data_IF_200308545687
#
_entry.id   IF_200308545687
#
_cell.length_a   1.000
_cell.length_b   1.000
_cell.length_c   1.000
_cell.angle_alpha   90.00
_cell.angle_beta   90.00
_cell.angle_gamma   90.00
#
_symmetry.space_group_name_H-M   'P 1'
#
loop_
_entity.id
_entity.type
_entity.pdbx_description
1 polymer ?
#
# COMPACT_ATOMS: atom_id res chain seq x y z
N UNK A 1 17.52 4.51 6.56
CA UNK A 1 17.02 3.20 5.90
C UNK A 1 16.58 2.83 5.28
N UNK A 2 16.95 1.65 4.46
CA UNK A 2 16.77 0.83 2.92
C UNK A 2 15.43 0.94 3.29
N UNK A 3 14.53 1.07 2.17
CA UNK A 3 13.60 0.28 2.01
C UNK A 3 13.19 -1.31 1.80
N UNK A 4 12.52 -1.86 2.24
CA UNK A 4 12.75 -3.27 2.09
C UNK A 4 11.81 -3.40 1.57
N UNK A 5 12.19 -4.08 0.25
CA UNK A 5 11.45 -3.88 -1.16
C UNK A 5 10.94 -5.54 -0.93
N UNK A 6 11.28 -6.10 -0.61
CA UNK A 6 10.41 -7.82 -0.43
C UNK A 6 10.02 -7.66 0.71
N UNK A 7 9.73 -7.06 1.64
CA UNK A 7 8.92 -6.70 2.78
C UNK A 7 7.43 -6.16 1.84
N UNK A 8 7.94 -5.31 1.32
CA UNK A 8 6.81 -4.34 0.85
C UNK A 8 6.21 -5.47 0.22
N UNK A 9 6.88 -5.96 -1.36
CA UNK A 9 6.13 -7.02 -1.94
C UNK A 9 5.25 -7.72 -1.37
N UNK A 10 5.60 -8.53 -0.18
CA UNK A 10 5.18 -9.72 0.77
C UNK A 10 3.68 -9.25 1.12
N UNK A 11 3.65 -7.69 1.90
CA UNK A 11 2.34 -7.12 2.38
C UNK A 11 1.35 -6.47 1.56
N UNK A 12 1.85 -6.21 0.07
CA UNK A 12 0.82 -5.73 -0.92
C UNK A 12 -0.09 -7.64 -1.38
N UNK A 13 0.95 -8.13 -1.66
CA UNK A 13 0.41 -9.91 -2.00
C UNK A 13 -0.91 -10.18 -1.09
N UNK A 14 -0.35 -9.87 0.10
CA UNK A 14 -1.26 -10.44 1.61
C UNK A 14 -2.67 -9.63 1.49
N UNK A 15 -2.60 -8.36 0.49
CA UNK A 15 -3.98 -7.76 0.61
C UNK A 15 -4.61 -7.78 -0.56
N UNK A 16 -5.23 -8.66 -0.77
CA UNK A 16 -6.00 -8.52 -2.20
C UNK A 16 -6.62 -7.57 -2.55
N UNK A 17 -7.32 -6.73 -1.53
CA UNK A 17 -8.47 -5.41 -1.57
C UNK A 17 -7.10 -4.66 -2.30
N UNK A 18 -5.78 -4.30 -2.52
CA UNK A 18 -5.25 -3.25 -3.19
C UNK A 18 -5.04 -3.89 -4.39
N UNK A 19 -4.45 -4.87 -4.97
CA UNK A 19 -3.73 -5.82 -6.34
C UNK A 19 -4.98 -6.96 -7.17
N UNK A 20 -5.72 -7.29 -6.27
CA UNK A 20 -6.75 -8.32 -6.89
C UNK A 20 -7.98 -7.65 -7.64
N UNK A 21 -7.52 -7.02 -8.61
CA UNK A 21 -8.67 -7.00 -9.37
C UNK A 21 -9.89 -7.13 -9.45
N UNK A 22 -9.93 -8.61 -9.16
CA UNK A 22 -10.94 -9.17 -9.75
C UNK A 22 -12.12 -9.10 -8.18
N UNK A 23 -11.74 -9.09 -7.28
CA UNK A 23 -11.95 -9.26 -5.80
C UNK A 23 -12.86 -7.83 -5.76
N UNK A 24 -14.22 -8.29 -4.84
CA UNK A 24 -14.81 -7.61 -4.30
C UNK A 24 -14.47 -6.31 -3.21
N UNK A 25 -13.23 -6.78 -2.71
CA UNK A 25 -12.98 -5.54 -1.67
C UNK A 25 -11.75 -4.56 -2.33
N UNK A 26 -11.60 -5.41 -3.40
CA UNK A 26 -10.49 -4.19 -4.52
C UNK A 26 -11.74 -2.87 -5.37
N UNK A 27 -12.87 -3.17 -5.28
CA UNK A 27 -13.97 -2.05 -5.34
C UNK A 27 -14.32 -1.19 -4.36
N UNK A 28 -13.96 -1.71 -3.14
CA UNK A 28 -14.47 -0.99 -1.70
C UNK A 28 -12.82 -0.67 -1.37
N UNK A 29 -13.28 1.26 -1.46
CA UNK A 29 -12.69 2.63 -0.97
C UNK A 29 -12.21 2.53 0.28
N UNK A 30 -13.15 1.66 0.90
CA UNK A 30 -12.62 1.94 2.44
C UNK A 30 -11.78 0.87 2.80
N UNK A 31 -11.88 -0.47 2.59
CA UNK A 31 -11.29 -1.51 2.71
C UNK A 31 -9.76 -1.08 1.65
N UNK A 32 -9.36 -0.57 0.81
CA UNK A 32 -8.34 -0.22 0.29
C UNK A 32 -7.44 0.72 0.86
N UNK A 33 -8.13 1.84 1.53
CA UNK A 33 -7.66 2.66 2.67
C UNK A 33 -7.14 1.83 3.55
N UNK A 34 -7.84 1.42 4.08
CA UNK A 34 -7.43 0.57 5.25
C UNK A 34 -6.45 -0.22 5.38
N UNK A 35 -6.52 -1.66 3.97
CA UNK A 35 -4.91 -1.79 3.89
C UNK A 35 -3.73 -1.51 3.71
N UNK A 36 -3.86 -0.20 3.26
CA UNK A 36 -2.68 0.89 2.70
C UNK A 36 -2.11 1.31 4.14
N UNK A 37 -3.30 1.34 5.07
CA UNK A 37 -2.44 1.85 6.25
C UNK A 37 -1.88 1.19 7.46
N UNK A 38 -2.08 -0.23 6.78
CA UNK A 38 -1.77 -1.34 7.84
C UNK A 38 -0.54 -1.33 6.77
N UNK A 39 -0.25 -1.15 6.11
CA UNK A 39 0.90 -1.74 5.13
C UNK A 39 2.42 -0.47 5.24
N UNK A 40 1.51 0.46 4.83
CA UNK A 40 2.10 1.59 6.07
C UNK A 40 2.54 1.44 7.55
N UNK A 41 1.99 1.13 8.56
CA UNK A 41 2.33 0.53 9.52
C UNK A 41 3.34 -0.22 9.71
N UNK A 42 3.43 -1.22 9.19
CA UNK A 42 4.07 -2.99 8.96
C UNK A 42 5.29 -2.33 8.42
N UNK A 43 5.50 -1.45 7.32
CA UNK A 43 6.56 -0.76 6.62
C UNK A 43 7.29 0.12 7.21
N UNK A 44 6.93 1.16 7.95
CA UNK A 44 7.48 2.43 8.34
C UNK A 44 7.08 2.27 10.16
N UNK A 45 7.89 1.71 11.10
CA UNK A 45 8.11 1.85 12.48
C UNK A 45 7.38 3.42 12.81
N UNK A 46 7.86 4.35 12.10
CA UNK A 46 7.86 5.51 12.74
C UNK A 46 6.17 6.04 11.91
N UNK A 47 5.27 5.37 11.42
CA UNK A 47 4.08 5.64 10.55
C UNK A 47 3.19 6.66 11.22
N UNK A 48 3.15 6.30 12.45
CA UNK A 48 2.35 6.82 13.56
C UNK A 48 3.18 8.43 13.76
N UNK A 49 3.89 8.77 13.44
CA UNK A 49 5.10 9.97 13.70
C UNK A 49 4.95 10.82 12.37
N UNK A 50 4.69 10.38 11.33
CA UNK A 50 4.23 11.08 10.04
C UNK A 50 3.40 11.72 10.04
N UNK A 51 3.49 12.99 9.63
CA UNK A 51 2.05 14.11 9.11
C UNK A 51 1.46 13.61 8.10
N UNK A 52 -0.01 13.98 8.40
CA UNK A 52 -1.03 13.20 7.40
C UNK A 52 -0.74 13.34 5.40
N UNK A 53 -0.27 14.53 5.81
CA UNK A 53 0.45 15.08 4.07
C UNK A 53 1.41 14.17 3.69
N UNK A 54 2.47 13.25 4.47
CA UNK A 54 2.99 12.33 3.73
C UNK A 54 2.97 11.46 3.80
N UNK A 55 1.85 10.80 4.32
CA UNK A 55 0.95 9.69 4.41
C UNK A 55 0.37 9.88 2.70
N UNK A 56 -0.39 10.92 2.69
CA UNK A 56 -1.04 10.64 1.55
C UNK A 56 -0.64 10.62 -0.13
N UNK A 57 0.80 11.51 -0.11
CA UNK A 57 1.99 11.39 -1.42
C UNK A 57 2.24 10.31 -1.75
N UNK A 58 3.07 9.45 0.22
CA UNK A 58 2.97 8.10 -0.73
C UNK A 58 2.42 7.22 -0.80
N UNK A 59 1.38 7.14 -0.16
CA UNK A 59 0.49 6.42 -1.28
C UNK A 59 -0.43 6.78 -2.71
N UNK A 60 -0.09 8.40 -3.31
CA UNK A 60 -0.01 8.32 -4.40
C UNK A 60 1.01 7.75 -5.12
N UNK A 61 2.35 7.64 -4.68
CA UNK A 61 3.58 7.23 -5.42
C UNK A 61 3.36 5.80 -5.32
N UNK A 62 2.74 5.18 -4.21
CA UNK A 62 2.94 3.40 -4.60
C UNK A 62 1.82 3.01 -5.26
N UNK A 63 0.59 3.91 -5.83
CA UNK A 63 -0.28 3.43 -6.18
C UNK A 63 0.20 3.16 -7.94
N UNK A 64 1.30 4.59 -8.50
CA UNK A 64 1.63 4.59 -9.48
C UNK A 64 2.30 3.70 -9.80
N UNK A 65 3.47 3.31 -8.61
CA UNK A 65 4.43 1.97 -8.94
C UNK A 65 3.85 0.62 -9.18
N UNK A 66 2.26 0.48 -8.16
CA UNK A 66 1.74 -0.50 -8.17
C UNK A 66 1.06 -0.70 -10.05
N UNK A 67 0.72 0.41 -10.75
CA UNK A 67 0.04 0.37 -11.98
C UNK A 67 1.31 0.10 -12.57
N UNK A 68 2.97 0.83 -12.33
CA UNK A 68 3.57 0.24 -13.48
C UNK A 68 4.36 -0.76 -13.40
N UNK A 69 4.22 -1.45 -11.78
CA UNK A 69 5.18 -3.31 -11.98
C UNK A 69 4.08 -4.24 -12.05
N UNK A 70 2.40 -3.97 -11.95
CA UNK A 70 1.85 -5.16 -12.56
C UNK A 70 1.17 -4.93 -13.75
N UNK A 71 0.61 -3.62 -14.72
CA UNK A 71 0.43 -4.15 -15.93
C UNK A 71 1.65 -4.27 -16.88
N UNK A 72 1.20 -5.47 -17.64
CA UNK A 72 1.91 -5.61 -18.77
C UNK A 72 1.85 -4.37 -19.99
#
# INVERSE_FOLDING_TARGET
MVFDTDKFISCIQSNPSIWEMGSKEYMDKFIKQKSWLNIGETMYPDWTEQPESEKENKGKQNSIMLYFTFLP
#
